data_IF_022855996944
#
_entry.id   IF_022855996944
#
_cell.length_a   1.000
_cell.length_b   1.000
_cell.length_c   1.000
_cell.angle_alpha   90.00
_cell.angle_beta   90.00
_cell.angle_gamma   90.00
#
_symmetry.space_group_name_H-M   'P 1'
#
loop_
_entity.id
_entity.type
_entity.pdbx_description
1 polymer ?
#
# COMPACT_ATOMS: atom_id res chain seq x y z
N UNK A 1 21.20 -50.13 -8.11
CA UNK A 1 21.80 -48.62 -8.14
C UNK A 1 21.15 -47.55 -9.02
N UNK A 2 19.74 -47.33 -8.50
CA UNK A 2 19.10 -46.04 -9.08
C UNK A 2 19.10 -44.81 -8.77
N UNK A 3 20.06 -44.19 -9.33
CA UNK A 3 20.28 -42.49 -9.01
C UNK A 3 19.71 -42.09 -10.40
N UNK A 4 18.77 -41.19 -10.37
CA UNK A 4 18.02 -40.51 -10.88
C UNK A 4 17.39 -39.03 -9.68
N UNK A 5 18.08 -38.56 -9.12
CA UNK A 5 17.93 -37.13 -8.67
C UNK A 5 17.13 -36.48 -9.78
N UNK A 6 15.73 -36.10 -9.86
CA UNK A 6 15.85 -34.97 -10.41
C UNK A 6 15.26 -33.84 -9.50
N UNK A 7 15.90 -32.70 -10.06
CA UNK A 7 15.91 -31.52 -9.56
C UNK A 7 14.96 -31.15 -9.60
N UNK A 8 14.32 -31.33 -7.90
CA UNK A 8 13.20 -30.31 -7.97
C UNK A 8 14.06 -28.42 -8.20
N UNK A 9 13.60 -28.00 -9.37
CA UNK A 9 13.27 -26.28 -9.53
C UNK A 9 12.63 -25.84 -8.83
N UNK A 10 13.77 -25.44 -7.62
CA UNK A 10 12.84 -24.80 -6.65
C UNK A 10 12.45 -23.31 -7.68
N UNK A 11 11.37 -23.72 -8.54
CA UNK A 11 10.44 -22.27 -8.14
C UNK A 11 10.63 -21.45 -7.16
N UNK A 12 10.84 -19.66 -7.28
CA UNK A 12 11.26 -19.36 -6.37
C UNK A 12 9.63 -18.34 -6.11
N UNK A 13 8.81 -19.32 -5.22
CA UNK A 13 7.87 -19.20 -4.56
C UNK A 13 8.42 -18.03 -3.67
N UNK A 14 8.45 -16.55 -4.03
CA UNK A 14 8.47 -15.77 -3.14
C UNK A 14 7.52 -15.07 -2.75
N UNK A 15 6.83 -15.18 -1.66
CA UNK A 15 5.84 -14.59 -0.57
C UNK A 15 4.89 -14.09 -1.12
N UNK A 16 3.68 -14.67 -1.24
CA UNK A 16 1.69 -13.60 -0.46
C UNK A 16 1.90 -12.70 -1.97
N UNK A 17 2.67 -12.64 -2.85
CA UNK A 17 1.78 -11.58 -4.29
C UNK A 17 0.17 -11.29 -4.40
N UNK A 18 -0.68 -11.33 -3.05
CA UNK A 18 -1.86 -11.39 -3.24
C UNK A 18 -2.54 -10.14 -3.96
N UNK A 19 -1.81 -8.74 -3.95
CA UNK A 19 -2.74 -7.78 -4.22
C UNK A 19 -2.10 -7.05 -5.73
N UNK A 20 -3.19 -7.44 -6.52
CA UNK A 20 -3.38 -7.53 -8.19
C UNK A 20 -3.60 -5.73 -8.43
N UNK A 21 -2.46 -4.95 -8.47
CA UNK A 21 -3.24 -3.44 -9.43
C UNK A 21 -4.45 -2.92 -9.94
N UNK A 22 -4.82 -4.00 -11.25
CA UNK A 22 -5.92 -3.59 -12.40
C UNK A 22 -6.71 -3.93 -11.28
N UNK A 23 -7.36 -4.81 -10.34
CA UNK A 23 -8.12 -4.78 -9.19
C UNK A 23 -8.34 -4.03 -8.27
N UNK A 24 -7.34 -3.37 -7.66
CA UNK A 24 -7.26 -2.38 -6.56
C UNK A 24 -7.65 -1.13 -7.25
N UNK A 25 -6.90 -0.15 -7.89
CA UNK A 25 -6.82 1.02 -8.67
C UNK A 25 -8.26 1.18 -8.65
N UNK A 26 -9.09 0.96 -9.84
CA UNK A 26 -10.36 1.38 -9.93
C UNK A 26 -11.10 1.68 -8.82
N UNK A 27 -11.01 0.96 -7.79
CA UNK A 27 -11.78 1.56 -6.48
C UNK A 27 -10.66 2.63 -5.42
N UNK A 28 -9.67 3.07 -5.89
CA UNK A 28 -8.72 3.88 -5.31
C UNK A 28 -9.36 5.83 -5.35
N UNK A 29 -10.26 6.26 -4.61
CA UNK A 29 -11.19 7.45 -4.44
C UNK A 29 -10.22 7.96 -3.41
N UNK A 30 -10.77 9.48 -3.25
CA UNK A 30 -10.57 10.61 -2.55
C UNK A 30 -11.62 10.99 -1.23
N UNK A 31 -12.61 9.55 -0.83
CA UNK A 31 -13.20 9.55 0.44
C UNK A 31 -12.97 9.34 1.45
N UNK A 32 -12.14 8.57 1.88
CA UNK A 32 -11.49 7.96 3.28
C UNK A 32 -12.36 6.65 3.23
N UNK A 33 -12.92 6.38 4.48
CA UNK A 33 -13.55 5.23 4.59
C UNK A 33 -15.29 5.27 3.63
N UNK A 34 -15.22 4.20 2.25
CA UNK A 34 -16.50 4.64 1.99
C UNK A 34 -17.70 4.03 2.19
N UNK A 35 -17.92 3.61 3.62
CA UNK A 35 -18.83 3.31 4.14
C UNK A 35 -19.47 4.53 4.63
N UNK A 36 -20.94 4.80 4.30
CA UNK A 36 -21.17 5.73 4.64
C UNK A 36 -21.66 6.31 6.10
N UNK A 37 -21.56 5.57 6.65
CA UNK A 37 -22.07 5.19 8.31
C UNK A 37 -20.61 5.74 8.87
N UNK A 38 -19.58 5.44 8.74
CA UNK A 38 -18.20 5.57 9.01
C UNK A 38 -18.13 7.60 9.26
N UNK A 39 -17.25 7.57 10.92
CA UNK A 39 -16.62 8.82 10.83
C UNK A 39 -15.36 9.24 9.91
N UNK A 40 -15.11 8.11 9.61
CA UNK A 40 -13.80 8.51 8.10
C UNK A 40 -14.40 8.54 6.96
N UNK A 41 -15.44 8.66 7.12
CA UNK A 41 -16.37 9.21 5.60
C UNK A 41 -16.24 10.35 4.97
N UNK A 42 -15.55 10.92 4.19
CA UNK A 42 -15.69 12.50 4.12
C UNK A 42 -15.69 12.62 2.47
N UNK A 43 -16.59 13.01 1.96
CA UNK A 43 -17.17 13.39 0.78
C UNK A 43 -17.58 14.51 0.88
N UNK A 44 -16.63 15.60 -0.69
CA UNK A 44 -16.64 14.71 -1.78
C UNK A 44 -14.90 15.12 -1.86
N UNK A 45 -14.32 15.32 -1.17
CA UNK A 45 -12.81 15.24 -1.14
C UNK A 45 -12.05 14.79 0.18
N UNK A 46 -11.40 14.24 0.48
CA UNK A 46 -10.63 14.07 2.48
C UNK A 46 -9.72 14.95 2.31
N UNK A 47 -9.46 15.85 0.98
CA UNK A 47 -8.16 16.61 1.22
C UNK A 47 -9.03 17.78 1.66
N UNK A 48 -10.27 18.35 1.61
CA UNK A 48 -10.53 19.52 1.88
C UNK A 48 -10.91 19.47 4.11
N UNK A 49 -10.28 18.63 4.54
CA UNK A 49 -10.59 18.34 6.03
C UNK A 49 -8.80 18.01 6.50
N UNK A 50 -8.64 19.17 6.94
CA UNK A 50 -7.28 19.56 8.13
C UNK A 50 -7.33 18.73 8.86
N UNK A 51 -6.14 18.06 9.05
CA UNK A 51 -5.81 16.53 10.25
C UNK A 51 -6.02 15.05 9.70
N UNK A 52 -7.16 15.29 8.34
CA UNK A 52 -7.50 13.82 7.93
C UNK A 52 -5.95 13.16 7.08
N UNK A 53 -5.80 11.86 7.95
CA UNK A 53 -4.37 10.97 6.62
C UNK A 53 -5.28 10.46 5.27
N UNK A 54 -6.20 10.70 5.17
CA UNK A 54 -6.98 9.76 3.95
C UNK A 54 -6.24 9.25 2.53
N UNK A 55 -5.03 9.45 3.08
CA UNK A 55 -3.53 8.32 2.09
C UNK A 55 -4.11 7.33 2.65
N UNK A 56 -3.99 6.91 3.80
CA UNK A 56 -3.85 5.23 3.91
C UNK A 56 -6.02 4.59 3.63
N UNK A 57 -6.36 5.73 4.63
CA UNK A 57 -7.92 4.59 4.19
C UNK A 57 -8.60 4.43 2.89
N UNK A 58 -7.83 5.76 2.12
CA UNK A 58 -8.39 5.66 0.56
C UNK A 58 -7.75 3.99 0.08
N UNK A 59 -6.35 4.11 0.47
CA UNK A 59 -5.39 2.90 0.01
C UNK A 59 -6.50 1.56 0.36
N UNK A 60 -6.40 1.37 2.02
CA UNK A 60 -7.17 0.01 2.48
C UNK A 60 -8.47 0.01 2.54
N UNK A 61 -9.25 1.10 2.04
CA UNK A 61 -10.90 0.83 1.18
C UNK A 61 -10.72 -0.17 0.01
N UNK A 62 -9.76 0.66 -0.72
CA UNK A 62 -9.91 0.06 -2.25
C UNK A 62 -8.95 -1.37 -2.54
N UNK A 63 -8.12 -1.67 -1.41
CA UNK A 63 -7.85 -3.13 -1.31
C UNK A 63 -9.14 -3.54 -1.12
N UNK A 64 -9.62 -3.20 0.04
CA UNK A 64 -11.01 -4.21 0.80
C UNK A 64 -11.68 -4.71 -0.26
N UNK A 65 -12.26 -2.98 -1.07
CA UNK A 65 -13.06 -3.29 -1.84
C UNK A 65 -12.99 -4.01 -3.32
N UNK A 66 -11.70 -4.53 -3.50
CA UNK A 66 -11.05 -5.52 -4.47
C UNK A 66 -11.48 -7.12 -4.00
N UNK A 67 -11.82 -7.13 -2.87
CA UNK A 67 -12.23 -8.13 -2.10
C UNK A 67 -10.89 -9.02 -1.87
N UNK A 68 -9.80 -8.20 -1.26
CA UNK A 68 -8.30 -8.59 -0.62
C UNK A 68 -8.84 -8.47 0.80
N UNK A 69 -7.92 -9.33 1.83
CA UNK A 69 -7.87 -8.71 2.90
C UNK A 69 -6.76 -8.49 3.30
N UNK A 70 -6.61 -7.09 4.71
CA UNK A 70 -5.19 -6.31 5.21
C UNK A 70 -4.81 -7.53 5.92
N UNK A 71 -3.38 -8.15 5.90
CA UNK A 71 -3.02 -8.71 6.89
C UNK A 71 -2.71 -7.81 8.22
N UNK A 72 -2.70 -8.74 9.42
CA UNK A 72 -2.74 -8.24 10.86
C UNK A 72 -0.68 -7.14 10.92
N UNK A 73 -0.94 -6.52 11.05
CA UNK A 73 0.64 -5.70 11.60
C UNK A 73 0.12 -5.11 12.71
N UNK A 74 1.34 -4.51 13.64
CA UNK A 74 1.46 -3.52 14.82
C UNK A 74 1.03 -2.75 14.94
N UNK A 75 0.64 -1.49 15.81
CA UNK A 75 0.83 -0.36 15.49
C UNK A 75 -0.16 0.53 14.43
N UNK A 76 -1.32 -0.43 14.00
CA UNK A 76 -2.16 0.16 13.14
C UNK A 76 -3.82 0.93 13.29
N UNK A 77 -3.82 1.88 13.31
CA UNK A 77 -5.03 2.41 13.61
C UNK A 77 -6.11 2.07 12.63
N UNK A 78 -7.17 1.65 12.81
CA UNK A 78 -8.48 1.44 12.16
C UNK A 78 -9.61 2.04 12.17
N UNK A 79 -10.07 2.13 11.71
CA UNK A 79 -11.96 2.81 11.76
C UNK A 79 -12.50 1.60 11.96
N UNK A 80 -14.00 1.91 12.70
CA UNK A 80 -14.76 0.87 12.76
C UNK A 80 -15.27 -0.03 11.84
N UNK A 81 -14.58 0.06 10.71
CA UNK A 81 -15.00 -0.94 9.45
C UNK A 81 -13.97 -1.38 8.82
N UNK A 82 -12.85 -1.64 9.69
CA UNK A 82 -11.39 -2.27 9.38
C UNK A 82 -10.54 -1.74 7.92
N UNK A 83 -10.95 -0.04 7.96
CA UNK A 83 -9.90 0.31 7.32
C UNK A 83 -8.94 1.30 7.87
N UNK A 84 -8.01 1.81 7.33
CA UNK A 84 -6.44 1.97 7.93
C UNK A 84 -6.65 3.49 8.25
N UNK A 85 -6.31 4.56 9.52
CA UNK A 85 -6.26 5.67 9.20
C UNK A 85 -4.88 6.18 9.16
N UNK A 86 -3.56 5.80 9.19
CA UNK A 86 -2.44 6.10 9.69
C UNK A 86 -1.78 5.73 8.31
N UNK A 87 -0.78 6.52 7.52
CA UNK A 87 0.10 5.81 6.92
C UNK A 87 1.24 4.75 7.01
N UNK A 88 1.70 4.79 8.46
CA UNK A 88 2.91 4.36 9.04
C UNK A 88 2.12 2.89 9.08
N UNK A 89 0.77 2.59 9.54
CA UNK A 89 0.27 1.61 10.22
C UNK A 89 -0.10 0.95 8.60
N UNK A 90 -0.25 1.46 6.99
CA UNK A 90 -0.48 1.00 6.15
C UNK A 90 0.88 0.18 5.98
N UNK A 91 1.43 1.12 5.50
CA UNK A 91 2.91 0.93 5.26
C UNK A 91 4.18 -0.41 6.20
N UNK A 92 3.21 -0.69 7.56
CA UNK A 92 3.36 -1.47 8.19
C UNK A 92 2.76 -3.27 7.42
N UNK A 93 1.19 -2.53 7.55
CA UNK A 93 0.52 -4.01 6.33
C UNK A 93 1.55 -4.41 4.96
N UNK A 94 1.89 -3.46 4.27
CA UNK A 94 2.41 -3.50 2.73
C UNK A 94 3.60 -4.22 3.46
N UNK A 95 4.28 -4.25 4.41
CA UNK A 95 5.70 -4.89 4.88
C UNK A 95 5.01 -6.02 5.39
N UNK A 96 4.27 -6.40 5.90
CA UNK A 96 3.55 -7.68 6.46
C UNK A 96 2.99 -8.71 5.11
N UNK A 97 2.46 -8.20 4.45
CA UNK A 97 2.29 -8.74 2.75
C UNK A 97 3.12 -8.91 2.02
N UNK A 98 4.22 -8.31 1.94
CA UNK A 98 5.40 -8.43 1.34
C UNK A 98 6.29 -9.50 2.10
N UNK A 99 5.68 -10.11 2.76
CA UNK A 99 6.66 -11.10 3.84
C UNK A 99 8.26 -10.53 4.56
N UNK A 100 7.56 -9.33 5.15
CA UNK A 100 8.24 -8.71 5.82
C UNK A 100 9.55 -7.61 4.76
N UNK A 101 9.23 -7.57 3.56
CA UNK A 101 10.24 -6.94 2.93
C UNK A 101 10.03 -5.28 2.76
N UNK A 102 10.68 -4.65 1.84
CA UNK A 102 10.39 -3.32 1.30
C UNK A 102 11.28 -3.82 -0.05
N UNK A 103 10.75 -3.40 -1.44
CA UNK A 103 11.49 -3.98 -2.50
C UNK A 103 12.34 -3.30 -3.10
N UNK A 104 12.02 -1.86 -2.98
CA UNK A 104 13.24 -0.57 -3.20
C UNK A 104 12.29 0.09 -2.34
N UNK A 105 14.14 1.00 -1.95
CA UNK A 105 14.02 2.16 -1.24
C UNK A 105 14.62 3.63 -1.44
N UNK A 106 14.47 4.64 -1.33
CA UNK A 106 14.88 5.60 -1.39
C UNK A 106 14.26 6.58 -2.96
N UNK A 107 14.19 7.41 -3.24
CA UNK A 107 13.40 8.38 -4.44
C UNK A 107 14.48 8.07 -5.79
N UNK A 108 15.88 8.61 -5.81
CA UNK A 108 16.56 8.01 -6.69
C UNK A 108 16.83 6.32 -7.14
N UNK A 109 16.09 5.47 -6.17
CA UNK A 109 16.28 4.17 -7.36
C UNK A 109 14.72 3.90 -7.52
N UNK A 110 13.68 4.94 -7.47
CA UNK A 110 12.46 4.68 -7.74
C UNK A 110 12.18 3.34 -8.67
N UNK A 111 11.73 2.93 -8.93
CA UNK A 111 11.27 1.88 -9.86
C UNK A 111 10.36 2.19 -10.77
N UNK A 112 10.34 1.23 -12.02
CA UNK A 112 9.65 1.44 -13.22
C UNK A 112 8.49 0.66 -13.17
N UNK A 113 8.14 -0.22 -12.37
CA UNK A 113 7.13 -1.36 -11.75
C UNK A 113 6.11 -0.42 -11.35
N UNK A 114 4.34 -0.93 -11.20
CA UNK A 114 3.42 -0.21 -10.34
C UNK A 114 3.22 -1.17 -9.49
N UNK A 115 2.70 -0.68 -8.49
CA UNK A 115 3.17 -0.71 -6.81
C UNK A 115 2.65 0.02 -5.49
N UNK A 116 3.02 0.29 -4.89
CA UNK A 116 2.41 0.90 -3.53
C UNK A 116 3.62 2.20 -2.91
N UNK A 117 3.76 3.01 -2.71
CA UNK A 117 4.88 3.80 -2.21
C UNK A 117 4.44 4.74 -0.89
N UNK A 118 5.05 4.59 -0.17
CA UNK A 118 5.36 5.31 1.05
C UNK A 118 6.55 6.43 1.24
N UNK A 119 5.82 7.46 1.90
CA UNK A 119 6.73 9.01 1.81
C UNK A 119 6.64 8.78 3.59
N UNK A 120 8.03 9.56 4.31
CA UNK A 120 8.05 10.10 5.75
C UNK A 120 8.97 10.86 5.82
N UNK A 121 9.20 12.10 6.20
CA UNK A 121 10.17 13.42 6.92
C UNK A 121 10.00 14.02 5.98
N UNK A 122 10.95 15.08 6.17
CA UNK A 122 11.70 16.38 5.63
C UNK A 122 10.39 17.32 4.83
N UNK A 123 9.16 16.52 4.02
CA UNK A 123 8.31 17.32 3.47
C UNK A 123 6.64 17.17 3.58
N UNK A 124 6.87 15.75 4.25
CA UNK A 124 5.47 15.19 5.02
C UNK A 124 6.06 14.40 6.21
N UNK A 125 4.79 14.65 7.30
CA UNK A 125 5.22 13.89 8.36
C UNK A 125 4.96 12.13 7.60
N UNK A 126 3.94 12.00 7.03
CA UNK A 126 3.61 10.71 6.46
C UNK A 126 2.80 10.64 5.24
N UNK A 127 2.84 9.86 4.43
CA UNK A 127 2.24 9.51 3.21
C UNK A 127 1.83 8.05 2.14
N UNK A 128 0.89 7.66 2.10
CA UNK A 128 1.02 6.38 1.25
C UNK A 128 0.32 6.62 -0.21
N UNK A 129 0.50 5.83 -0.86
CA UNK A 129 0.17 6.20 -2.26
C UNK A 129 0.36 5.18 -3.19
N UNK A 130 -0.64 4.85 -4.28
CA UNK A 130 -0.63 3.82 -5.24
C UNK A 130 0.59 4.45 -6.77
N UNK A 131 1.81 3.82 -6.69
CA UNK A 131 3.03 4.00 -7.83
C UNK A 131 2.75 3.47 -9.03
N UNK A 132 2.41 4.23 -10.47
CA UNK A 132 2.50 4.08 -11.68
C UNK A 132 3.66 3.28 -12.35
N UNK A 133 4.54 3.27 -11.71
CA UNK A 133 6.12 3.46 -12.35
C UNK A 133 6.80 4.54 -12.88
N UNK A 134 5.93 5.79 -12.24
CA UNK A 134 6.54 7.10 -12.84
C UNK A 134 6.03 8.07 -11.83
N UNK A 135 5.24 8.61 -11.13
CA UNK A 135 4.70 9.16 -10.38
C UNK A 135 3.59 8.37 -8.88
N UNK A 136 3.76 8.76 -7.90
CA UNK A 136 2.57 8.40 -7.15
C UNK A 136 1.44 8.61 -7.65
N UNK A 137 0.02 8.07 -7.50
CA UNK A 137 -1.07 8.63 -8.49
C UNK A 137 -2.00 9.80 -7.67
N UNK A 138 -1.87 10.86 -6.62
CA UNK A 138 -2.26 11.53 -6.00
C UNK A 138 -1.17 12.48 -5.79
N UNK A 139 -0.08 12.04 -5.12
CA UNK A 139 1.14 13.08 -4.49
C UNK A 139 2.79 12.31 -4.39
N UNK A 140 3.80 12.72 -5.03
CA UNK A 140 4.57 12.08 -4.29
C UNK A 140 5.44 13.15 -4.03
N UNK A 141 6.66 12.77 -2.75
CA UNK A 141 7.46 13.47 -2.02
C UNK A 141 8.60 13.39 -2.43
N UNK A 142 9.39 13.68 -3.29
CA UNK A 142 10.63 13.35 -3.70
C UNK A 142 11.91 13.37 -2.62
N UNK A 143 11.93 14.74 -1.95
CA UNK A 143 12.63 15.09 -0.49
C UNK A 143 12.43 14.44 0.73
N UNK A 144 11.44 13.71 0.82
CA UNK A 144 11.05 12.40 1.81
C UNK A 144 11.82 12.07 2.46
N UNK A 145 12.19 12.47 3.76
CA UNK A 145 13.85 11.08 4.43
C UNK A 145 13.40 10.01 4.23
N UNK A 146 12.05 9.43 4.38
CA UNK A 146 12.16 7.71 4.05
C UNK A 146 11.53 7.88 2.59
N UNK A 147 11.61 6.94 1.56
CA UNK A 147 10.24 5.89 0.52
C UNK A 147 10.68 4.78 0.48
N UNK A 148 9.40 4.47 0.43
CA UNK A 148 9.73 2.81 0.63
C UNK A 148 8.33 2.46 -0.70
N UNK A 149 8.95 1.53 -1.63
CA UNK A 149 8.03 0.74 -2.42
C UNK A 149 7.92 -0.93 -2.41
N UNK A 150 6.77 -1.56 -2.67
CA UNK A 150 6.23 -2.19 -3.02
C UNK A 150 5.41 -2.85 -3.86
N UNK A 151 6.13 -3.51 -4.82
CA UNK A 151 5.33 -4.17 -6.22
C UNK A 151 4.12 -5.06 -5.96
N UNK A 152 3.17 -4.66 -6.97
CA UNK A 152 1.86 -5.33 -7.05
C UNK A 152 1.71 -6.37 -8.18
N UNK A 153 1.35 -7.24 -8.14
CA UNK A 153 0.69 -8.03 -9.30
C UNK A 153 0.14 -7.45 -10.49
N UNK A 154 0.04 -7.61 -11.35
CA UNK A 154 -0.74 -7.08 -12.37
C UNK A 154 -2.51 -7.28 -12.55
#
# INVERSE_FOLDING_TARGET
MDSSGQDAKTELNSSTQAWSWSKITPFFSKYGCSVQSCVFYLPPDCSSQPGTFCCALNLSDAIIKANYSLPDASMVNYCPHGRVRNADGMARICRVQNGGKIDVSGWDNRPSWKGIVYFEGNEVTQHIDFWDGRQALHKSYPNASVVWFWRMGT
#
